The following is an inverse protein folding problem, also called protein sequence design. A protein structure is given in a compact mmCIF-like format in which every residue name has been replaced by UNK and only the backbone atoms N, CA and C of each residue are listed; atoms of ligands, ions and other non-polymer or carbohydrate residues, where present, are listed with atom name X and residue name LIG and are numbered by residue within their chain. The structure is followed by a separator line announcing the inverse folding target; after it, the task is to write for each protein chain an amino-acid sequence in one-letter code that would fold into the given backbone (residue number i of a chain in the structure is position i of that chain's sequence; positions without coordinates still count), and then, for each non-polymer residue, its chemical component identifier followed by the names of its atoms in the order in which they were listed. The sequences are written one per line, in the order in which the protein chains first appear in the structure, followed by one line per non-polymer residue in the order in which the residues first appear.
data_IF_109124397300
#
_entry.id   IF_109124397300
#
_cell.length_a   1.000
_cell.length_b   1.000
_cell.length_c   1.000
_cell.angle_alpha   90.00
_cell.angle_beta   90.00
_cell.angle_gamma   90.00
#
_symmetry.space_group_name_H-M   'P 1'
#
loop_
_entity.id
_entity.type
_entity.pdbx_description
1 polymer ?
#
# COMPACT_ATOMS: atom_id res chain seq x y z
N UNK A 1 22.46 -5.41 -6.73
CA UNK A 1 22.14 -4.37 -7.95
C UNK A 1 22.31 -3.17 -6.63
N UNK A 2 23.49 -2.49 -6.95
CA UNK A 2 23.58 -1.20 -5.41
C UNK A 2 22.29 -0.47 -5.29
N UNK A 3 22.00 -0.22 -3.98
CA UNK A 3 20.92 0.42 -3.53
C UNK A 3 20.90 1.87 -3.69
N UNK A 4 21.90 2.15 -4.02
CA UNK A 4 22.41 3.63 -4.20
C UNK A 4 22.13 4.14 -5.88
N UNK A 5 22.37 3.67 -6.60
CA UNK A 5 22.16 3.89 -7.94
C UNK A 5 21.14 3.85 -8.25
N UNK A 6 19.60 2.83 -7.67
CA UNK A 6 18.48 3.14 -7.55
C UNK A 6 18.02 4.25 -7.09
N UNK A 7 18.52 4.72 -6.06
CA UNK A 7 18.20 5.90 -5.34
C UNK A 7 18.43 7.50 -6.42
N UNK A 8 20.05 7.29 -6.47
CA UNK A 8 20.19 8.41 -7.27
C UNK A 8 19.32 8.52 -9.30
N UNK A 9 18.73 7.30 -9.53
CA UNK A 9 17.95 7.52 -10.45
C UNK A 9 16.63 7.83 -10.01
N UNK A 10 16.19 7.55 -9.14
CA UNK A 10 14.64 7.83 -8.38
C UNK A 10 14.66 9.05 -8.19
N UNK A 11 15.38 10.32 -7.49
CA UNK A 11 16.00 11.64 -7.20
C UNK A 11 15.85 12.68 -8.88
N UNK A 12 16.63 11.92 -9.87
CA UNK A 12 16.51 12.45 -11.10
C UNK A 12 14.89 12.51 -11.91
N UNK A 13 14.32 11.44 -11.49
CA UNK A 13 13.04 11.28 -12.08
C UNK A 13 11.93 11.93 -11.43
N UNK A 14 12.40 13.19 -10.55
CA UNK A 14 11.39 14.07 -9.92
C UNK A 14 12.12 15.51 -10.35
N UNK A 15 13.35 15.72 -10.81
CA UNK A 15 13.76 16.84 -11.18
C UNK A 15 14.37 16.83 -12.37
N UNK A 16 14.57 16.25 -13.53
CA UNK A 16 15.41 15.75 -14.57
C UNK A 16 14.62 16.15 -15.73
N UNK A 17 15.14 16.01 -16.79
CA UNK A 17 14.73 16.67 -18.23
C UNK A 17 13.88 15.18 -18.66
N UNK A 18 12.97 15.23 -19.76
CA UNK A 18 12.30 14.25 -20.05
C UNK A 18 13.06 13.21 -21.34
N UNK A 19 14.80 13.29 -20.89
CA UNK A 19 15.65 12.32 -21.19
C UNK A 19 16.04 11.36 -19.66
N UNK A 20 15.78 11.87 -18.52
CA UNK A 20 16.25 11.63 -17.48
C UNK A 20 15.32 10.93 -16.94
N UNK A 21 14.17 10.88 -17.56
CA UNK A 21 12.81 10.13 -17.39
C UNK A 21 13.04 9.05 -18.01
N UNK A 22 13.12 9.03 -19.30
CA UNK A 22 13.25 8.19 -19.96
C UNK A 22 14.29 7.00 -19.71
N UNK A 23 15.47 7.84 -19.55
CA UNK A 23 16.75 6.64 -18.75
C UNK A 23 16.42 5.67 -17.71
N UNK A 24 15.51 6.85 -16.72
CA UNK A 24 15.58 6.54 -15.63
C UNK A 24 14.31 5.04 -15.82
N UNK A 25 13.21 5.27 -16.40
CA UNK A 25 12.48 4.21 -17.16
C UNK A 25 13.18 3.19 -17.69
N UNK A 26 13.80 3.08 -18.41
CA UNK A 26 14.64 2.44 -19.40
C UNK A 26 15.64 1.35 -18.58
N UNK A 27 16.02 1.99 -17.35
CA UNK A 27 16.77 1.30 -16.58
C UNK A 27 16.09 0.13 -15.61
N UNK A 28 14.70 1.06 -15.16
CA UNK A 28 14.29 0.22 -14.12
C UNK A 28 13.18 -0.68 -14.80
N UNK A 29 13.25 -0.98 -16.10
CA UNK A 29 12.37 -1.80 -16.85
C UNK A 29 13.40 -2.90 -17.52
N UNK A 30 14.46 -2.85 -17.88
CA UNK A 30 15.87 -3.49 -17.45
C UNK A 30 16.12 -4.66 -16.36
N UNK A 31 16.43 -3.62 -15.29
CA UNK A 31 16.35 -4.33 -13.75
C UNK A 31 14.96 -5.03 -13.91
N UNK A 32 13.62 -4.94 -14.33
CA UNK A 32 12.85 -5.61 -13.48
C UNK A 32 12.68 -6.63 -14.74
N UNK A 33 12.96 -6.92 -16.22
CA UNK A 33 13.41 -8.01 -16.95
C UNK A 33 14.21 -9.18 -16.39
N UNK A 34 15.87 -8.33 -15.71
CA UNK A 34 16.61 -9.17 -15.12
C UNK A 34 16.66 -9.94 -13.68
N UNK A 35 15.68 -9.04 -12.44
CA UNK A 35 15.47 -9.83 -11.29
C UNK A 35 14.61 -9.06 -10.64
N UNK A 36 12.83 -9.18 -11.35
CA UNK A 36 12.09 -8.44 -10.58
C UNK A 36 11.76 -8.32 -8.90
N UNK A 37 12.07 -9.67 -8.55
CA UNK A 37 11.55 -9.83 -6.88
C UNK A 37 12.77 -8.88 -6.27
N UNK A 38 14.09 -9.32 -6.75
CA UNK A 38 14.92 -8.20 -6.16
C UNK A 38 14.91 -6.42 -6.29
N UNK A 39 14.44 -6.42 -7.51
CA UNK A 39 13.95 -5.20 -7.93
C UNK A 39 12.99 -3.96 -6.86
N UNK A 40 12.22 -5.12 -6.80
CA UNK A 40 10.68 -4.76 -5.80
C UNK A 40 11.43 -5.05 -4.29
N UNK A 41 11.87 -5.23 -4.01
CA UNK A 41 12.70 -5.40 -2.36
C UNK A 41 13.94 -4.18 -2.53
N UNK A 42 14.40 -4.15 -3.10
CA UNK A 42 15.13 -3.00 -2.99
C UNK A 42 14.24 -1.36 -3.31
N UNK A 43 13.22 -1.40 -3.67
CA UNK A 43 12.77 -0.36 -3.50
C UNK A 43 11.64 -0.35 -2.48
N UNK A 44 11.82 -1.23 -1.70
CA UNK A 44 10.39 -1.58 -0.54
C UNK A 44 12.03 -0.91 0.61
N UNK A 45 13.18 -0.81 0.63
CA UNK A 45 14.37 -0.65 1.25
C UNK A 45 13.93 0.51 1.22
N UNK A 46 13.82 1.38 0.30
CA UNK A 46 14.41 3.10 -0.35
C UNK A 46 12.92 3.49 0.30
N UNK A 47 11.75 2.92 0.36
CA UNK A 47 10.87 3.46 0.91
C UNK A 47 10.68 3.81 1.87
N UNK A 48 10.65 2.67 2.94
CA UNK A 48 11.03 2.39 4.41
C UNK A 48 11.89 3.22 5.20
N UNK A 49 12.82 3.81 4.54
CA UNK A 49 13.79 4.38 5.12
C UNK A 49 13.82 5.86 4.81
N UNK A 50 13.23 6.38 6.27
CA UNK A 50 12.83 8.04 6.00
C UNK A 50 14.07 8.56 6.01
N UNK A 51 15.50 8.29 6.14
CA UNK A 51 16.54 9.36 5.90
C UNK A 51 16.94 9.37 4.51
N UNK A 52 15.86 8.87 3.57
CA UNK A 52 15.90 9.13 2.64
C UNK A 52 15.24 9.98 1.43
N UNK A 53 15.64 10.69 0.60
CA UNK A 53 14.67 11.93 0.03
C UNK A 53 13.33 11.82 -0.32
N UNK A 54 12.14 12.49 0.25
CA UNK A 54 10.83 12.39 -0.14
C UNK A 54 10.60 11.96 -1.30
N UNK A 55 11.52 12.72 -2.43
CA UNK A 55 10.96 12.36 -4.32
C UNK A 55 11.73 10.89 -4.34
N UNK A 56 12.31 10.62 -3.46
CA UNK A 56 13.08 9.33 -3.98
C UNK A 56 12.34 8.40 -3.21
N UNK A 57 11.66 8.48 -2.26
CA UNK A 57 10.73 7.52 -1.66
C UNK A 57 9.55 7.58 -2.09
N UNK A 58 8.46 8.50 -2.87
CA UNK A 58 7.42 9.01 -3.53
C UNK A 58 7.59 7.69 -4.72
N UNK A 59 9.11 8.06 -5.04
CA UNK A 59 9.16 7.62 -7.10
C UNK A 59 8.88 6.28 -6.54
N UNK A 60 10.01 5.33 -5.30
CA UNK A 60 9.85 3.79 -5.42
C UNK A 60 8.69 3.63 -4.80
N UNK A 61 7.85 4.19 -4.22
CA UNK A 61 6.25 3.53 -4.05
C UNK A 61 5.42 3.44 -5.34
N UNK A 62 5.46 4.93 -6.09
CA UNK A 62 5.45 4.40 -7.44
C UNK A 62 5.62 3.34 -8.08
N UNK A 63 6.68 2.94 -8.80
CA UNK A 63 7.27 2.00 -9.25
C UNK A 63 7.04 0.27 -8.21
N UNK A 64 6.86 0.71 -6.99
CA UNK A 64 6.24 -0.64 -6.48
C UNK A 64 4.82 -0.95 -6.98
N UNK A 65 4.01 0.14 -6.48
CA UNK A 65 2.37 0.47 -7.10
C UNK A 65 2.11 0.00 -8.76
N UNK A 66 2.84 0.40 -9.50
CA UNK A 66 3.16 -0.18 -11.25
C UNK A 66 3.44 -1.47 -11.41
N UNK A 67 3.82 -2.15 -10.74
CA UNK A 67 4.38 -3.52 -10.47
C UNK A 67 3.12 -4.39 -9.82
N UNK A 68 2.55 -3.56 -9.02
CA UNK A 68 1.55 -4.75 -8.38
C UNK A 68 0.02 -4.51 -8.73
N UNK A 69 -0.13 -3.19 -9.78
CA UNK A 69 -1.59 -2.81 -9.67
C UNK A 69 -1.51 -2.30 -11.17
N UNK A 70 -2.94 -2.86 -12.04
CA UNK A 70 -2.93 -2.27 -13.55
C UNK A 70 -4.46 -2.45 -12.88
N UNK A 71 -4.83 -1.15 -13.85
CA UNK A 71 -6.54 -0.78 -14.32
C UNK A 71 -7.21 -2.09 -14.87
N UNK A 72 -6.45 -2.39 -15.92
CA UNK A 72 -7.11 -3.38 -16.81
C UNK A 72 -6.90 -4.95 -16.10
N UNK A 73 -8.47 -5.43 -16.28
CA UNK A 73 -8.49 -6.45 -15.25
C UNK A 73 -7.56 -7.53 -15.45
N UNK A 74 -7.29 -7.44 -17.09
CA UNK A 74 -6.36 -9.38 -17.53
C UNK A 74 -5.12 -9.08 -16.76
N UNK A 75 -4.48 -7.94 -16.95
CA UNK A 75 -3.14 -7.19 -16.28
C UNK A 75 -3.24 -7.63 -14.48
N UNK A 76 -4.26 -7.02 -14.20
CA UNK A 76 -4.35 -6.99 -12.71
C UNK A 76 -4.26 -8.49 -12.15
N UNK A 77 -4.96 -9.12 -13.14
CA UNK A 77 -4.58 -10.52 -12.65
C UNK A 77 -2.95 -11.47 -12.81
N UNK A 78 -2.36 -10.98 -13.88
CA UNK A 78 -1.72 -11.51 -14.09
C UNK A 78 -0.17 -10.91 -13.24
N UNK A 79 -0.55 -9.66 -12.80
CA UNK A 79 0.10 -9.47 -12.12
C UNK A 79 0.16 -9.60 -10.37
N UNK A 80 -1.22 -10.19 -10.14
CA UNK A 80 -1.22 -11.02 -9.14
C UNK A 80 -1.12 -12.45 -8.91
N UNK A 81 -0.88 -13.10 -9.90
CA UNK A 81 -0.33 -14.24 -9.72
C UNK A 81 1.18 -14.08 -10.05
N UNK A 82 1.65 -12.82 -10.72
CA UNK A 82 3.35 -12.55 -10.83
C UNK A 82 3.97 -12.33 -9.14
N UNK A 83 2.80 -11.77 -8.97
CA UNK A 83 3.72 -11.34 -7.37
C UNK A 83 3.12 -12.76 -6.24
N UNK A 84 2.49 -13.33 -6.28
CA UNK A 84 2.50 -15.36 -5.43
C UNK A 84 2.93 -15.98 -5.90
N UNK A 85 3.70 -15.97 -7.09
CA UNK A 85 4.44 -16.70 -7.56
C UNK A 85 5.90 -16.39 -7.18
N UNK A 86 6.16 -14.67 -6.57
CA UNK A 86 7.37 -14.41 -5.85
C UNK A 86 7.88 -15.21 -4.38
N UNK A 87 9.22 -15.52 -4.32
CA UNK A 87 9.72 -16.23 -3.18
C UNK A 87 9.01 -15.44 -1.76
N UNK A 88 8.57 -16.17 -0.95
CA UNK A 88 7.76 -15.96 0.55
C UNK A 88 8.35 -14.98 0.77
N UNK A 89 9.57 -15.50 1.12
CA UNK A 89 10.49 -14.64 2.33
C UNK A 89 11.01 -13.10 1.32
N UNK A 90 11.28 -12.91 0.06
CA UNK A 90 10.73 -11.63 -0.76
C UNK A 90 9.68 -10.77 -0.66
N UNK A 91 8.23 -11.51 -0.65
CA UNK A 91 7.08 -11.20 -0.46
C UNK A 91 7.10 -10.67 1.14
N UNK A 92 7.32 -11.22 1.73
CA UNK A 92 7.06 -10.96 3.50
C UNK A 92 8.23 -9.59 3.57
N UNK A 93 9.37 -9.55 3.42
CA UNK A 93 10.17 -8.27 3.36
C UNK A 93 9.23 -7.01 2.68
N UNK A 94 8.97 -7.15 1.58
CA UNK A 94 8.18 -5.95 1.03
C UNK A 94 7.37 -5.74 1.96
N UNK A 95 6.44 -6.54 1.99
CA UNK A 95 4.71 -6.29 2.63
C UNK A 95 4.85 -5.55 3.88
N UNK A 96 6.10 -5.67 5.07
CA UNK A 96 6.23 -6.05 6.17
C UNK A 96 7.39 -4.51 5.72
N UNK A 97 7.92 -3.93 4.89
CA UNK A 97 8.47 -2.68 4.62
C UNK A 97 7.21 -1.61 4.03
N UNK A 98 6.32 -1.98 3.05
CA UNK A 98 5.57 -1.10 2.71
C UNK A 98 4.52 -1.11 4.12
N UNK A 99 3.87 -1.83 5.01
CA UNK A 99 3.11 -1.65 5.85
C UNK A 99 3.97 -0.53 7.56
N UNK A 100 5.20 -0.96 7.50
CA UNK A 100 5.90 -0.06 8.07
C UNK A 100 6.07 1.13 7.92
N UNK A 101 6.19 1.31 6.12
CA UNK A 101 6.36 2.97 5.60
C UNK A 101 5.05 3.57 5.79
N UNK A 102 3.81 3.24 6.40
CA UNK A 102 2.67 3.66 6.62
C UNK A 102 2.84 5.09 7.87
N UNK A 103 1.96 6.07 7.34
CA UNK A 103 1.92 7.44 7.98
C UNK A 103 3.81 8.34 8.58
N UNK A 104 4.48 7.15 7.21
CA UNK A 104 6.16 8.26 7.49
C UNK A 104 6.14 8.62 5.97
N UNK A 105 5.32 8.75 5.31
CA UNK A 105 5.30 9.82 4.20
C UNK A 105 4.41 11.13 3.67
N UNK A 106 5.34 11.67 3.78
CA UNK A 106 4.36 13.50 3.26
C UNK A 106 3.90 13.47 2.40
N UNK A 107 3.95 12.85 1.67
CA UNK A 107 3.11 12.72 -0.19
C UNK A 107 1.50 12.15 0.16
N UNK A 108 0.32 13.22 -0.18
CA UNK A 108 -0.76 12.67 0.11
C UNK A 108 -1.57 12.12 -1.29
N UNK A 109 -2.18 11.71 -1.88
CA UNK A 109 -2.14 9.88 -0.90
C UNK A 109 -1.32 9.37 -1.16
N UNK A 110 -1.39 8.40 0.05
CA UNK A 110 -0.12 7.70 0.55
C UNK A 110 0.03 6.83 -0.06
N UNK A 111 1.18 6.78 -0.83
CA UNK A 111 1.39 5.48 -1.70
C UNK A 111 1.47 3.83 -1.04
N UNK A 112 2.24 4.09 0.06
CA UNK A 112 2.19 2.77 0.92
C UNK A 112 1.04 2.53 1.00
N UNK A 113 -0.03 3.34 1.32
CA UNK A 113 -1.38 2.97 1.64
C UNK A 113 -2.02 2.08 0.15
N UNK A 114 -1.45 2.77 -0.95
CA UNK A 114 -2.19 1.93 -2.31
C UNK A 114 -1.28 0.76 -2.03
N UNK A 115 0.33 0.60 -2.03
CA UNK A 115 0.63 -0.75 -2.13
C UNK A 115 0.07 -1.93 -1.39
N UNK A 116 0.25 -1.51 0.20
CA UNK A 116 -0.54 -2.44 0.77
C UNK A 116 -1.98 -2.91 0.53
N UNK A 117 -2.89 -1.94 0.26
CA UNK A 117 -4.47 -2.36 -0.42
C UNK A 117 -4.29 -3.36 -1.67
N UNK A 118 -3.26 -3.42 -2.69
CA UNK A 118 -2.82 -4.30 -3.43
C UNK A 118 -2.19 -5.48 -3.51
N UNK A 119 -1.37 -5.66 -2.49
CA UNK A 119 -0.82 -6.62 -1.86
C UNK A 119 -1.49 -7.47 -1.26
N UNK A 120 -2.63 -6.66 -0.24
CA UNK A 120 -3.48 -7.58 0.56
C UNK A 120 -4.65 -8.36 -0.92
N UNK A 121 -5.06 -7.56 -1.66
CA UNK A 121 -5.48 -7.89 -2.88
C UNK A 121 -5.58 -9.25 -3.29
N UNK A 122 -4.01 -9.75 -3.52
CA UNK A 122 -3.14 -10.71 -4.40
C UNK A 122 -3.28 -11.55 -3.17
N UNK A 123 -3.35 -11.46 -1.88
CA UNK A 123 -2.64 -12.34 -0.78
C UNK A 123 -3.28 -13.15 0.07
N UNK A 124 -5.18 -11.79 0.56
CA UNK A 124 -6.29 -11.65 1.83
C UNK A 124 -6.94 -13.30 0.58
N UNK A 125 -6.86 -13.06 -0.65
CA UNK A 125 -8.34 -14.30 -1.18
C UNK A 125 -7.27 -15.72 -1.13
N UNK A 126 -6.10 -15.54 -1.15
CA UNK A 126 -5.27 -17.26 -0.78
C UNK A 126 -5.05 -17.33 0.78
N UNK A 127 -5.94 -16.82 1.48
CA UNK A 127 -5.62 -17.43 2.93
C UNK A 127 -4.23 -16.84 3.50
N UNK A 128 -3.62 -15.81 2.96
CA UNK A 128 -2.26 -15.15 2.91
C UNK A 128 -2.09 -13.83 3.43
N UNK A 129 -1.06 -13.43 4.39
CA UNK A 129 -1.44 -12.21 4.77
C UNK A 129 -2.95 -11.78 5.84
N UNK A 130 -3.13 -12.77 6.60
CA UNK A 130 -4.08 -13.00 7.17
C UNK A 130 -4.47 -11.73 8.19
N UNK A 131 -3.45 -11.63 9.28
CA UNK A 131 -3.02 -10.51 9.96
C UNK A 131 -2.76 -8.95 10.14
N UNK A 132 -3.07 -9.14 8.43
CA UNK A 132 -2.70 -7.39 8.12
C UNK A 132 -4.30 -6.35 8.53
N UNK A 133 -5.46 -7.07 8.45
CA UNK A 133 -6.60 -6.33 8.96
C UNK A 133 -6.49 -6.12 10.17
N UNK A 134 -6.34 -7.32 11.14
CA UNK A 134 -5.97 -6.82 12.47
C UNK A 134 -4.91 -5.86 12.50
N UNK A 135 -3.89 -5.68 12.18
CA UNK A 135 -2.77 -4.70 12.04
C UNK A 135 -3.23 -3.32 11.97
N UNK A 136 -3.72 -3.52 11.05
CA UNK A 136 -4.56 -1.60 10.38
C UNK A 136 -5.28 -1.42 11.34
N UNK A 137 -6.38 -2.22 12.13
CA UNK A 137 -7.32 -1.95 12.86
C UNK A 137 -6.16 -1.53 14.52
N UNK A 138 -5.25 -1.84 14.79
CA UNK A 138 -4.56 -1.71 15.73
C UNK A 138 -3.87 -0.73 15.83
N UNK A 139 -3.93 -0.32 14.51
CA UNK A 139 -3.05 1.25 14.25
C UNK A 139 -4.12 2.31 14.22
N UNK A 140 -5.32 2.07 14.11
CA UNK A 140 -6.48 2.88 14.21
C UNK A 140 -6.79 3.15 15.76
N UNK A 141 -6.93 2.37 16.22
CA UNK A 141 -7.19 2.06 17.60
C UNK A 141 -6.70 2.49 18.95
N UNK A 142 -5.80 1.96 18.57
CA UNK A 142 -5.18 2.27 19.24
C UNK A 142 -4.42 3.22 20.04
N UNK A 143 -4.94 3.92 21.33
CA UNK A 143 -4.61 5.47 21.71
C UNK A 143 -3.11 5.74 21.62
N UNK A 144 -2.79 7.38 21.34
CA UNK A 144 -1.34 7.57 21.34
C UNK A 144 -1.36 7.55 19.58
N UNK A 145 -1.36 6.72 18.94
CA UNK A 145 -0.81 6.34 17.36
C UNK A 145 -0.88 7.65 17.13
N UNK A 146 0.15 8.00 15.82
CA UNK A 146 0.05 9.78 15.05
C UNK A 146 -0.85 9.12 14.48
N UNK A 147 -1.48 10.84 13.84
CA UNK A 147 -2.66 10.72 13.08
C UNK A 147 -1.96 10.40 11.28
N UNK A 148 -0.91 10.48 11.16
CA UNK A 148 -0.47 10.17 9.54
C UNK A 148 -0.68 8.78 9.51
N UNK A 149 -0.66 7.90 10.73
CA UNK A 149 -0.25 6.66 10.75
C UNK A 149 -1.80 6.00 10.63
N UNK A 150 -2.51 6.23 11.39
CA UNK A 150 -4.34 6.15 11.64
C UNK A 150 -4.91 6.69 10.00
N UNK A 151 -4.17 7.64 9.80
CA UNK A 151 -4.93 8.34 7.98
C UNK A 151 -4.31 7.45 7.08
N UNK A 152 -3.38 6.71 7.10
CA UNK A 152 -3.15 6.23 5.96
C UNK A 152 -3.54 4.39 6.53
N UNK A 153 -3.85 4.15 7.44
CA UNK A 153 -4.31 2.89 7.92
C UNK A 153 -5.46 2.82 7.49
N UNK A 154 -6.37 3.88 7.45
CA UNK A 154 -7.71 3.27 6.82
C UNK A 154 -7.73 4.15 5.31
N UNK A 155 -6.54 4.43 4.91
CA UNK A 155 -6.66 4.68 3.08
C UNK A 155 -6.64 3.22 2.68
N UNK A 156 -5.35 2.44 4.00
CA UNK A 156 -5.24 0.62 3.56
C UNK A 156 -6.37 -0.06 3.64
N UNK A 157 -7.33 0.28 4.18
CA UNK A 157 -8.29 -0.57 4.47
C UNK A 157 -9.47 0.10 3.73
N UNK A 158 -9.75 1.45 3.45
CA UNK A 158 -10.47 1.97 2.45
C UNK A 158 -10.00 1.37 0.97
N UNK A 159 -8.60 1.11 0.11
CA UNK A 159 -8.16 0.12 -0.59
C UNK A 159 -8.50 -1.36 -1.03
N UNK A 160 -8.48 -1.95 0.14
CA UNK A 160 -8.97 -3.20 0.67
C UNK A 160 -9.91 -3.48 0.60
N UNK A 161 -11.01 -2.68 1.11
CA UNK A 161 -12.45 -2.55 0.84
C UNK A 161 -13.14 -2.10 -0.78
N UNK A 162 -12.38 -1.67 -1.12
CA UNK A 162 -12.51 -1.34 -2.87
C UNK A 162 -12.98 -2.31 -3.83
N UNK A 163 -11.04 -3.25 -3.39
CA UNK A 163 -10.51 -3.73 -4.87
C UNK A 163 -10.97 -5.15 -4.36
N UNK A 164 -10.91 -5.79 -3.00
CA UNK A 164 -11.30 -7.36 -2.76
C UNK A 164 -12.85 -7.92 -2.96
N UNK A 165 -13.08 -8.67 -3.19
CA UNK A 165 -14.57 -9.86 -3.28
C UNK A 165 -14.70 -9.44 -2.04
N UNK A 166 -16.37 -8.96 -2.07
CA UNK A 166 -17.00 -8.60 -0.39
C UNK A 166 -16.86 -10.06 0.07
N UNK A 167 -16.95 -10.91 -0.52
CA UNK A 167 -17.30 -12.52 0.29
C UNK A 167 -16.25 -12.96 1.11
N UNK A 168 -14.90 -12.51 0.48
CA UNK A 168 -13.81 -12.38 1.19
C UNK A 168 -13.22 -11.97 2.42
N UNK A 169 -14.20 -10.65 2.57
CA UNK A 169 -13.85 -9.52 3.92
C UNK A 169 -14.89 -10.15 4.84
N UNK A 170 -16.27 -10.46 5.05
CA UNK A 170 -17.44 -10.90 5.44
C UNK A 170 -17.23 -11.54 6.98
N UNK A 171 -15.73 -12.58 6.84
CA UNK A 171 -15.81 -13.23 8.06
C UNK A 171 -15.21 -11.84 9.50
N UNK A 172 -14.09 -10.47 8.59
CA UNK A 172 -13.55 -9.40 9.25
C UNK A 172 -14.25 -8.20 9.16
N UNK A 173 -15.41 -8.69 8.88
CA UNK A 173 -16.33 -6.85 8.30
C UNK A 173 -16.12 -6.40 10.09
N UNK A 174 -16.80 -6.82 10.98
CA UNK A 174 -16.82 -6.60 12.55
C UNK A 174 -15.67 -5.27 13.07
N UNK A 175 -14.38 -5.92 12.32
CA UNK A 175 -13.14 -6.09 12.86
C UNK A 175 -12.86 -4.76 11.82
N UNK A 176 -13.01 -4.56 10.49
CA UNK A 176 -12.91 -3.72 9.61
C UNK A 176 -13.55 -1.95 10.15
N UNK A 177 -15.32 -2.75 10.28
CA UNK A 177 -16.01 -1.15 10.83
C UNK A 177 -16.10 -1.13 12.20
N UNK A 178 -15.14 -1.80 12.90
CA UNK A 178 -14.67 -0.89 14.16
C UNK A 178 -13.86 -0.05 13.55
N UNK A 179 -12.76 -0.16 13.09
CA UNK A 179 -11.89 0.83 12.83
C UNK A 179 -12.61 1.73 12.45
N UNK A 180 -13.13 1.65 11.35
CA UNK A 180 -14.06 2.38 10.32
C UNK A 180 -14.90 3.72 11.65
N UNK A 181 -15.44 2.79 12.02
CA UNK A 181 -16.60 3.95 13.13
C UNK A 181 -15.21 4.91 13.96
N UNK A 182 -14.37 4.02 14.32
CA UNK A 182 -13.58 4.89 15.93
C UNK A 182 -13.31 6.15 15.04
N UNK A 183 -12.51 5.63 13.65
CA UNK A 183 -12.24 6.88 12.48
C UNK A 183 -12.71 7.99 12.49
N UNK A 184 -14.33 7.66 12.44
CA UNK A 184 -15.17 8.46 12.34
C UNK A 184 -16.00 9.58 13.26
N UNK A 185 -15.74 8.72 14.71
CA UNK A 185 -16.22 9.54 15.81
C UNK A 185 -16.15 10.79 15.98
N UNK A 186 -17.05 11.56 16.64
CA UNK A 186 -17.06 13.15 16.77
C UNK A 186 -15.82 13.56 17.79
N UNK A 187 -15.58 12.87 18.41
CA UNK A 187 -13.97 12.83 19.52
C UNK A 187 -12.63 12.88 18.67
N UNK A 188 -12.81 12.50 17.34
CA UNK A 188 -11.71 12.45 16.74
C UNK A 188 -11.56 13.80 15.97
N UNK A 189 -10.31 14.55 16.27
CA UNK A 189 -9.98 16.08 15.93
C UNK A 189 -9.38 16.36 14.80
N UNK A 190 -8.73 15.09 14.09
CA UNK A 190 -8.15 15.59 12.45
C UNK A 190 -9.30 15.26 11.65
N UNK A 191 -9.45 16.27 11.10
CA UNK A 191 -10.31 16.15 9.54
C UNK A 191 -9.96 15.22 8.93
N UNK A 192 -8.61 15.01 8.79
CA UNK A 192 -7.97 13.86 7.57
C UNK A 192 -8.33 12.66 7.79
N UNK A 193 -8.11 12.23 9.12
CA UNK A 193 -8.39 10.87 9.81
C UNK A 193 -10.18 10.66 9.51
N UNK A 194 -10.84 11.41 10.07
CA UNK A 194 -12.44 11.16 9.35
C UNK A 194 -12.33 11.26 7.94
N UNK A 195 -11.85 12.05 7.48
CA UNK A 195 -12.42 11.87 5.77
C UNK A 195 -11.83 10.49 5.26
N UNK A 196 -10.99 10.13 5.49
CA UNK A 196 -10.51 8.46 5.29
C UNK A 196 -11.07 7.58 5.64
N UNK A 197 -11.47 7.55 7.27
CA UNK A 197 -12.94 6.78 7.43
C UNK A 197 -13.85 6.66 7.00
N UNK A 198 -14.16 7.57 6.69
CA UNK A 198 -15.13 7.81 5.94
C UNK A 198 -15.59 7.40 4.67
N UNK A 199 -14.84 7.55 3.63
CA UNK A 199 -14.39 6.84 2.53
C UNK A 199 -14.09 5.34 2.30
N UNK A 200 -13.60 4.94 3.42
CA UNK A 200 -13.26 3.91 3.26
C UNK A 200 -15.15 3.18 3.94
N UNK A 201 -15.33 3.71 4.68
CA UNK A 201 -17.09 3.58 5.36
C UNK A 201 -17.84 3.51 4.22
N UNK A 202 -17.66 4.37 3.21
CA UNK A 202 -18.26 4.25 1.45
C UNK A 202 -18.12 2.78 0.76
N UNK A 203 -16.98 2.62 0.92
CA UNK A 203 -16.56 1.67 0.51
C UNK A 203 -16.97 0.17 0.93
N UNK A 204 -16.63 -0.28 2.39
CA UNK A 204 -16.84 -1.12 3.03
C UNK A 204 -18.38 -1.35 2.96
N UNK A 205 -19.63 -0.37 2.21
CA UNK A 205 -20.86 -0.91 2.50
C UNK A 205 -21.55 -1.92 2.07
N UNK A 206 -20.69 -2.82 0.71
CA UNK A 206 -21.18 -3.74 -0.09
C UNK A 206 -20.95 -5.23 0.39
N UNK A 207 -20.02 -5.32 1.74
CA UNK A 207 -19.58 -6.44 2.21
C UNK A 207 -20.45 -6.52 3.91
N UNK A 208 -20.62 -5.20 4.06
CA UNK A 208 -21.51 -5.05 5.67
C UNK A 208 -22.95 -5.21 5.58
N UNK A 209 -23.69 -5.60 4.22
CA UNK A 209 -25.35 -5.89 4.79
C UNK A 209 -25.28 -6.19 5.46
N UNK A 210 -25.07 -7.82 5.98
CA UNK A 210 -25.74 -8.51 6.98
C UNK A 210 -25.26 -7.95 8.66
N UNK A 211 -23.97 -6.90 8.57
CA UNK A 211 -23.89 -6.42 9.92
C UNK A 211 -24.97 -4.93 10.25
N UNK A 212 -25.61 -5.23 9.64
CA UNK A 212 -26.74 -3.81 9.46
C UNK A 212 -28.27 -4.29 9.34
N UNK A 213 -28.37 -5.71 9.36
CA UNK A 213 -29.56 -6.29 9.87
C UNK A 213 -29.62 -7.15 11.42
#
# INVERSE_FOLDING_TARGET
MATQEIINILERTGTGSQADLENARNFLEKAAEQNLPELLKHLSDILIAATNNPTARAQAALQLKNALYSKEENLKQAYQERWLNMPANIRDHIKMNCFNALGTESSKPSQAAQCVGYIACAEIPRNQWQDLIQRLVDNVTTVGRPDNIREASLEALGYICQDIDSDVLVPQSNVILTALVYGMRKEETNDNVRLAATTAMLNSLEFTKNNFQ
#
